data_IF_224506243523
#
_entry.id   IF_224506243523
#
_cell.length_a   1.000
_cell.length_b   1.000
_cell.length_c   1.000
_cell.angle_alpha   90.00
_cell.angle_beta   90.00
_cell.angle_gamma   90.00
#
_symmetry.space_group_name_H-M   'P 1'
#
loop_
_entity.id
_entity.type
_entity.pdbx_description
1 polymer ?
#
# COMPACT_ATOMS: atom_id res chain seq x y z
N UNK A 1 24.83 19.47 14.92
CA UNK A 1 24.92 19.48 13.75
C UNK A 1 23.14 18.66 13.41
N UNK A 2 21.86 19.25 13.50
CA UNK A 2 20.76 18.96 13.39
C UNK A 2 20.95 17.96 12.06
N UNK A 3 20.43 16.91 12.04
CA UNK A 3 19.16 15.89 11.48
C UNK A 3 18.81 16.26 9.73
N UNK A 4 19.26 15.00 9.39
CA UNK A 4 19.28 14.43 8.07
C UNK A 4 18.27 13.47 7.90
N UNK A 5 16.81 14.22 8.15
CA UNK A 5 16.14 13.52 7.28
C UNK A 5 15.01 12.29 6.88
N UNK A 6 14.41 11.95 8.21
CA UNK A 6 13.32 10.77 8.26
C UNK A 6 12.57 11.24 7.29
N UNK A 7 12.87 12.14 5.75
CA UNK A 7 12.07 12.16 5.17
C UNK A 7 11.35 10.86 4.21
N UNK A 8 10.09 10.29 4.25
CA UNK A 8 10.04 9.40 3.66
C UNK A 8 9.02 10.36 2.32
N UNK A 9 9.26 10.56 1.52
CA UNK A 9 9.18 11.21 0.11
C UNK A 9 8.07 10.11 -0.76
N UNK A 10 6.08 10.01 -0.61
CA UNK A 10 5.44 9.45 -1.18
C UNK A 10 5.19 10.59 -2.62
N UNK A 11 5.78 9.77 -3.58
CA UNK A 11 5.77 9.95 -4.93
C UNK A 11 4.65 9.26 -5.89
N UNK A 12 3.48 10.33 -5.92
CA UNK A 12 2.37 9.77 -6.74
C UNK A 12 3.12 9.62 -8.29
N UNK A 13 3.65 8.66 -9.32
CA UNK A 13 4.10 8.89 -9.93
C UNK A 13 2.74 7.84 -10.94
N UNK A 14 2.80 8.17 -12.29
CA UNK A 14 2.49 7.19 -12.99
C UNK A 14 3.27 5.71 -13.28
N UNK A 15 2.46 4.70 -13.58
CA UNK A 15 3.45 3.14 -13.47
C UNK A 15 4.71 3.85 -14.47
N UNK A 16 5.59 3.73 -13.87
CA UNK A 16 6.88 3.71 -14.00
C UNK A 16 7.40 1.76 -14.12
N UNK A 17 7.86 1.60 -15.30
CA UNK A 17 8.08 -0.21 -15.37
C UNK A 17 8.71 -0.70 -14.18
N UNK A 18 7.51 -1.68 -13.76
CA UNK A 18 8.20 -2.19 -12.55
C UNK A 18 9.18 -3.53 -12.93
N UNK A 19 10.02 -3.38 -12.38
CA UNK A 19 10.90 -4.80 -12.09
C UNK A 19 10.65 -5.83 -11.77
N UNK A 20 10.47 -7.09 -12.80
CA UNK A 20 9.65 -7.97 -12.34
C UNK A 20 10.68 -9.15 -11.81
N UNK A 21 11.31 -8.89 -10.77
CA UNK A 21 12.65 -9.91 -9.78
C UNK A 21 11.53 -9.74 -8.75
N UNK A 22 11.78 -11.63 -8.39
CA UNK A 22 10.82 -11.80 -7.25
C UNK A 22 11.56 -10.89 -6.00
N UNK A 23 10.99 -10.09 -5.53
CA UNK A 23 11.39 -9.54 -3.93
C UNK A 23 11.43 -10.44 -2.90
N UNK A 24 12.58 -11.01 -2.25
CA UNK A 24 12.54 -11.38 -0.99
C UNK A 24 12.59 -10.29 -0.39
N UNK A 25 11.54 -10.27 0.42
CA UNK A 25 10.94 -8.88 1.41
C UNK A 25 12.38 -9.67 2.37
N UNK A 26 13.43 -8.67 2.56
CA UNK A 26 14.78 -8.28 3.37
C UNK A 26 14.71 -7.15 4.17
N UNK A 27 13.46 -7.25 5.13
CA UNK A 27 13.75 -6.31 6.16
C UNK A 27 11.75 -5.66 6.29
N UNK A 28 11.70 -4.79 7.32
CA UNK A 28 10.66 -4.37 8.04
C UNK A 28 11.08 -2.68 8.12
N UNK A 29 10.12 -2.02 7.37
CA UNK A 29 10.45 -0.57 7.95
C UNK A 29 8.97 0.01 8.34
N UNK A 30 9.19 1.30 8.78
CA UNK A 30 7.83 2.10 9.30
C UNK A 30 8.23 3.38 8.56
N UNK A 31 6.46 3.45 8.11
CA UNK A 31 6.12 4.32 6.80
C UNK A 31 4.98 5.50 7.59
N UNK A 32 5.28 6.40 7.84
CA UNK A 32 4.83 7.12 9.13
C UNK A 32 3.32 7.44 8.09
N UNK A 33 3.65 8.28 7.01
CA UNK A 33 2.53 8.89 5.74
C UNK A 33 1.74 7.86 5.46
N UNK A 34 2.11 6.64 4.85
CA UNK A 34 1.59 5.59 4.31
C UNK A 34 0.66 4.75 5.22
N UNK A 35 1.08 4.61 6.75
CA UNK A 35 0.18 4.05 8.07
C UNK A 35 -0.62 4.68 8.52
N UNK A 36 -1.53 6.13 7.65
CA UNK A 36 -2.37 6.91 7.82
C UNK A 36 -3.26 6.55 6.98
N UNK A 37 -2.92 5.18 5.63
CA UNK A 37 -4.09 4.75 5.03
C UNK A 37 -4.93 3.62 5.45
N UNK A 38 -6.38 4.35 5.14
CA UNK A 38 -7.26 3.35 5.69
C UNK A 38 -7.33 2.07 5.04
N UNK A 39 -7.72 0.77 4.82
CA UNK A 39 -7.77 -0.68 4.41
C UNK A 39 -9.31 -0.09 3.52
N UNK A 40 -9.34 -1.34 1.98
CA UNK A 40 -10.21 -1.64 1.49
C UNK A 40 -10.12 -2.40 0.55
N UNK A 41 -11.07 -3.83 0.88
CA UNK A 41 -10.21 -5.13 0.65
C UNK A 41 -10.31 -5.46 -1.22
N UNK A 42 -10.40 -4.56 -1.81
CA UNK A 42 -9.60 -4.43 -3.33
C UNK A 42 -10.43 -3.76 -4.37
N UNK A 43 -10.32 -3.47 -5.61
CA UNK A 43 -10.42 -2.37 -6.53
C UNK A 43 -11.90 -2.83 -6.40
N UNK A 44 -12.79 -1.20 -6.76
CA UNK A 44 -12.29 -0.24 -6.90
C UNK A 44 -12.18 0.55 -6.03
N UNK A 45 -12.48 0.20 -4.40
CA UNK A 45 -12.47 0.80 -3.24
C UNK A 45 -10.98 1.18 -2.98
N UNK A 46 -10.10 -0.11 -2.72
CA UNK A 46 -8.60 0.17 -2.64
C UNK A 46 -7.98 0.82 -3.86
N UNK A 47 -8.06 1.70 -4.06
CA UNK A 47 -7.47 3.09 -5.28
C UNK A 47 -5.89 3.19 -4.99
N UNK A 48 -4.97 2.24 -4.39
CA UNK A 48 -3.47 2.81 -4.17
C UNK A 48 -3.07 1.54 -3.95
N UNK A 49 -2.08 1.14 -4.41
CA UNK A 49 -1.14 0.16 -4.14
C UNK A 49 0.33 0.30 -3.60
N UNK A 50 1.30 -0.62 -2.40
CA UNK A 50 2.33 -0.43 -2.44
C UNK A 50 3.46 -0.96 -3.63
N UNK A 51 4.16 0.04 -3.80
CA UNK A 51 5.60 -0.54 -4.50
C UNK A 51 6.74 -0.33 -4.08
N UNK A 52 7.67 -1.01 -4.42
CA UNK A 52 8.87 -0.56 -4.28
C UNK A 52 9.73 -0.38 -5.44
N UNK A 53 9.94 0.27 -6.15
CA UNK A 53 10.41 1.11 -7.14
C UNK A 53 11.96 0.68 -7.41
N UNK A 54 12.18 0.19 -8.03
CA UNK A 54 14.42 0.46 -8.19
C UNK A 54 13.93 1.17 -9.67
N UNK A 55 14.95 2.30 -9.17
CA UNK A 55 16.13 3.44 -10.35
C UNK A 55 16.15 2.53 -11.20
N UNK A 56 16.79 3.34 -12.45
CA UNK A 56 17.70 3.02 -13.27
C UNK A 56 19.30 3.08 -13.18
N UNK A 57 19.86 3.92 -12.03
CA UNK A 57 20.65 3.52 -11.60
C UNK A 57 20.74 2.35 -10.49
N UNK A 58 19.63 1.37 -10.35
CA UNK A 58 19.57 0.13 -9.40
C UNK A 58 19.18 0.72 -8.54
N UNK A 59 18.36 -0.20 -7.53
CA UNK A 59 17.22 0.10 -6.28
C UNK A 59 18.22 1.46 -5.52
N UNK A 60 17.54 2.59 -5.75
CA UNK A 60 17.99 3.84 -4.70
C UNK A 60 17.35 3.31 -3.30
N UNK A 61 17.98 3.79 -2.65
CA UNK A 61 18.66 3.72 -1.12
C UNK A 61 17.71 2.53 -0.80
N UNK A 62 17.99 1.11 -0.08
CA UNK A 62 16.56 0.13 -0.33
C UNK A 62 15.99 0.68 0.49
N UNK A 63 14.56 1.09 0.71
CA UNK A 63 13.93 1.85 1.02
C UNK A 63 12.65 2.61 1.10
N UNK A 64 12.77 3.17 -0.30
CA UNK A 64 11.81 3.99 -0.89
C UNK A 64 10.17 3.14 -0.95
N UNK A 65 9.16 3.94 -0.29
CA UNK A 65 8.04 3.48 -0.49
C UNK A 65 7.22 4.60 -1.65
N UNK A 66 6.57 3.83 -2.71
CA UNK A 66 5.73 4.47 -3.23
C UNK A 66 4.13 3.69 -3.52
N UNK A 67 3.26 4.75 -3.52
CA UNK A 67 1.88 4.53 -3.57
C UNK A 67 1.64 4.58 -5.24
N UNK A 68 1.27 3.90 -5.94
CA UNK A 68 1.00 4.00 -7.25
C UNK A 68 -0.78 3.64 -7.16
N UNK A 69 -1.05 4.18 -7.51
CA UNK A 69 -2.88 4.67 -8.06
C UNK A 69 -3.17 3.33 -9.01
N UNK A 70 -4.02 2.71 -8.80
CA UNK A 70 -4.78 1.52 -9.02
C UNK A 70 -5.96 1.45 -10.90
N UNK A 71 -6.51 3.47 -10.23
CA UNK A 71 -7.63 3.79 -11.06
C UNK A 71 -7.48 5.27 -11.05
N UNK A 72 -7.97 6.05 -11.65
CA UNK A 72 -8.24 7.87 -11.71
C UNK A 72 -8.75 7.92 -9.91
N UNK A 73 -8.20 8.85 -9.29
CA UNK A 73 -8.94 9.25 -7.89
C UNK A 73 -8.81 10.81 -8.12
N UNK A 74 -10.17 11.12 -7.96
CA UNK A 74 -10.67 12.73 -7.18
C UNK A 74 -9.87 13.45 -6.57
N UNK A 75 -9.52 14.49 -6.74
CA UNK A 75 -9.52 15.49 -5.53
C UNK A 75 -10.29 15.29 -3.63
N UNK A 76 -10.33 15.20 -2.94
CA UNK A 76 -10.97 14.42 -2.11
C UNK A 76 -11.31 13.00 -1.99
N UNK A 77 -11.38 12.63 -2.57
CA UNK A 77 -11.41 11.22 -2.10
C UNK A 77 -10.23 10.35 -1.46
N UNK A 78 -10.74 9.90 -0.77
CA UNK A 78 -9.99 9.01 0.20
C UNK A 78 -8.85 8.06 -0.12
N UNK A 79 -7.82 8.00 0.04
CA UNK A 79 -6.78 7.07 -0.38
C UNK A 79 -6.87 6.04 0.80
N UNK A 80 -6.93 4.76 -0.22
CA UNK A 80 -7.29 3.57 0.36
C UNK A 80 -6.03 2.27 -0.23
N UNK A 81 -5.77 1.36 0.84
CA UNK A 81 -4.71 0.56 0.61
C UNK A 81 -5.60 -0.92 0.99
N UNK A 82 -5.13 -2.20 0.24
CA UNK A 82 -5.23 -3.27 0.96
C UNK A 82 -4.65 -4.02 1.83
N UNK A 83 -4.61 -4.16 3.18
CA UNK A 83 -4.03 -4.85 4.21
C UNK A 83 -3.91 -6.57 4.23
N UNK A 84 -5.12 -6.74 3.55
CA UNK A 84 -5.64 -8.38 3.32
C UNK A 84 -6.43 -8.20 2.48
N UNK A 85 -5.53 -8.82 1.04
CA UNK A 85 -6.20 -8.90 -0.32
C UNK A 85 -7.07 -9.73 -0.60
N UNK A 86 -8.22 -9.47 -0.97
CA UNK A 86 -9.41 -9.97 -1.31
C UNK A 86 -9.08 -11.32 -2.58
N UNK A 87 -8.19 -11.20 -3.39
CA UNK A 87 -7.65 -11.90 -3.92
C UNK A 87 -7.06 -13.17 -3.31
N UNK A 88 -5.94 -12.48 -2.02
CA UNK A 88 -5.61 -14.41 -1.24
C UNK A 88 -6.23 -14.39 0.24
N UNK A 89 -7.31 -13.62 0.41
CA UNK A 89 -8.27 -14.03 0.80
C UNK A 89 -10.03 -13.91 0.78
N UNK A 90 -10.38 -14.70 -0.16
CA UNK A 90 -11.26 -14.58 -1.05
C UNK A 90 -12.63 -14.28 0.20
N UNK A 91 -13.09 -15.41 1.01
CA UNK A 91 -13.74 -15.69 1.79
C UNK A 91 -13.79 -14.56 2.68
N UNK A 92 -15.25 -13.96 2.55
CA UNK A 92 -15.25 -12.65 3.12
C UNK A 92 -15.85 -12.42 4.66
N UNK A 93 -16.22 -13.32 5.38
CA UNK A 93 -16.09 -13.80 7.03
C UNK A 93 -14.20 -14.10 7.34
N UNK A 94 -13.54 -14.96 6.35
CA UNK A 94 -12.06 -14.95 7.45
C UNK A 94 -11.69 -13.77 7.24
N UNK A 95 -11.61 -13.14 5.85
CA UNK A 95 -11.15 -11.87 6.02
C UNK A 95 -11.24 -10.70 6.89
N UNK A 96 -12.28 -10.31 7.49
CA UNK A 96 -13.04 -9.96 8.26
C UNK A 96 -12.73 -10.04 9.33
N UNK A 97 -12.44 -11.69 9.56
CA UNK A 97 -11.98 -12.11 10.86
C UNK A 97 -9.95 -11.93 10.98
N UNK A 98 -9.65 -11.90 10.15
CA UNK A 98 -7.83 -11.40 10.23
C UNK A 98 -7.82 -9.82 10.40
N UNK A 99 -8.67 -8.90 9.40
CA UNK A 99 -9.05 -7.25 10.12
C UNK A 99 -9.15 -7.03 11.68
N UNK A 100 -10.15 -7.35 12.06
CA UNK A 100 -10.30 -8.14 13.36
C UNK A 100 -9.13 -8.45 14.53
N UNK A 101 -8.41 -9.53 14.33
CA UNK A 101 -7.59 -9.88 14.72
C UNK A 101 -6.43 -8.80 14.58
N UNK A 102 -6.13 -8.56 13.71
CA UNK A 102 -4.82 -7.77 13.35
C UNK A 102 -4.82 -6.12 13.55
N UNK A 103 -6.06 -5.49 13.32
CA UNK A 103 -6.13 -4.22 12.93
C UNK A 103 -7.40 -3.74 14.39
N UNK A 104 -8.17 -4.31 14.47
CA UNK A 104 -8.81 -3.82 15.62
C UNK A 104 -10.29 -3.55 14.55
N UNK A 105 -10.77 -3.91 13.87
CA UNK A 105 -11.92 -3.25 12.89
C UNK A 105 -12.37 -4.36 12.32
N UNK A 106 -14.22 -3.73 11.80
CA UNK A 106 -14.36 -4.68 10.67
C UNK A 106 -14.73 -4.03 9.41
N UNK A 107 -14.10 -4.47 8.10
CA UNK A 107 -13.85 -3.78 7.23
C UNK A 107 -15.47 -3.76 6.38
N UNK A 108 -15.98 -2.44 5.95
CA UNK A 108 -17.37 -2.21 5.45
C UNK A 108 -17.10 -1.92 3.60
N UNK A 109 -16.09 -2.16 3.26
CA UNK A 109 -16.26 -1.79 1.56
C UNK A 109 -16.62 -2.65 0.94
N UNK A 110 -17.03 -2.01 -0.69
CA UNK A 110 -18.08 -2.87 -1.15
C UNK A 110 -17.46 -4.16 -1.57
N UNK A 111 -16.33 -4.69 -1.83
CA UNK A 111 -16.40 -6.18 -1.70
C UNK A 111 -16.50 -6.97 -0.55
N UNK A 112 -17.28 -6.02 1.03
CA UNK A 112 -17.24 -6.98 2.31
C UNK A 112 -19.22 -6.63 2.14
N UNK A 113 -19.78 -5.77 1.42
CA UNK A 113 -21.15 -5.80 1.38
C UNK A 113 -21.58 -7.19 1.15
#
# INVERSE_FOLDING_TARGET
GADASNAVTIDIAPLASTCASALSVEGSALYLLSSMLNHACGAPDANVEFAFLCGEDGCGRGGDLTLLATRDIRAGEELRVSYVSAEDVPVKSTRRAQLLERYGFMCSCSTCA
#
